data_IF_724499638136
#
_entry.id   IF_724499638136
#
_cell.length_a   1.000
_cell.length_b   1.000
_cell.length_c   1.000
_cell.angle_alpha   90.00
_cell.angle_beta   90.00
_cell.angle_gamma   90.00
#
_symmetry.space_group_name_H-M   'P 1'
#
loop_
_entity.id
_entity.type
_entity.pdbx_description
1 polymer ?
#
# COMPACT_ATOMS: atom_id res chain seq x y z
N UNK A 1 10.63 21.87 10.60
CA UNK A 1 8.92 22.28 10.85
C UNK A 1 8.08 21.37 11.62
N UNK A 2 6.57 21.72 11.95
CA UNK A 2 6.21 21.44 12.79
C UNK A 2 4.92 20.31 11.57
N UNK A 3 4.88 19.50 11.86
CA UNK A 3 4.34 18.70 10.61
C UNK A 3 2.64 17.78 11.61
N UNK A 4 1.62 18.20 10.93
CA UNK A 4 0.57 17.72 11.69
C UNK A 4 0.10 16.40 10.70
N UNK A 5 0.14 15.25 10.40
CA UNK A 5 -0.44 14.20 10.14
C UNK A 5 -1.47 13.87 10.62
N UNK A 6 -2.97 13.70 9.69
CA UNK A 6 -4.23 13.44 9.88
C UNK A 6 -4.66 12.12 8.46
N UNK A 7 -4.13 10.74 9.89
CA UNK A 7 -4.98 9.66 8.84
C UNK A 7 -5.97 8.54 9.47
N UNK A 8 -7.07 8.45 8.26
CA UNK A 8 -8.60 7.70 8.92
C UNK A 8 -8.47 6.54 9.72
N UNK A 9 -7.73 5.60 9.35
CA UNK A 9 -7.36 4.49 10.20
C UNK A 9 -7.04 4.26 11.44
N UNK A 10 -7.14 3.02 12.23
CA UNK A 10 -6.52 2.64 13.74
C UNK A 10 -5.22 2.13 13.01
N UNK A 11 -3.87 2.76 13.96
CA UNK A 11 -2.75 3.00 13.59
C UNK A 11 -1.86 1.22 14.22
N UNK A 12 -2.61 0.71 14.88
CA UNK A 12 -2.55 -0.58 15.62
C UNK A 12 -3.27 -1.69 15.52
N UNK A 13 -4.43 -1.67 14.98
CA UNK A 13 -5.38 -2.96 14.77
C UNK A 13 -4.66 -3.46 13.16
N UNK A 14 -5.10 -5.00 13.37
CA UNK A 14 -4.37 -5.69 12.23
C UNK A 14 -5.51 -5.35 10.99
N UNK A 15 -6.52 -4.99 11.31
CA UNK A 15 -7.57 -5.21 10.16
C UNK A 15 -7.29 -3.69 9.25
N UNK A 16 -6.79 -3.28 9.69
CA UNK A 16 -6.35 -1.87 9.22
C UNK A 16 -4.72 -1.60 8.80
N UNK A 17 -4.60 -2.51 7.44
CA UNK A 17 -2.59 -2.56 7.26
C UNK A 17 -2.54 -1.34 6.63
N UNK A 18 -3.46 -0.56 5.89
CA UNK A 18 -3.12 0.75 5.67
C UNK A 18 -2.41 1.73 5.79
N UNK A 19 -1.84 1.58 7.20
CA UNK A 19 -0.90 2.80 7.95
C UNK A 19 0.62 2.60 7.64
N UNK A 20 1.34 1.97 7.03
CA UNK A 20 2.42 1.83 6.60
C UNK A 20 2.89 3.06 5.86
N UNK A 21 1.98 3.37 4.96
CA UNK A 21 2.56 4.86 4.44
C UNK A 21 2.92 6.07 5.37
N UNK A 22 1.64 5.96 6.31
CA UNK A 22 2.04 7.27 6.90
C UNK A 22 2.75 7.67 7.96
N UNK A 23 2.57 6.19 8.53
CA UNK A 23 4.02 6.19 9.78
C UNK A 23 5.50 5.88 8.79
N UNK A 24 5.16 5.33 7.98
CA UNK A 24 6.79 5.60 7.17
C UNK A 24 7.00 7.48 7.02
N UNK A 25 5.85 7.78 6.44
CA UNK A 25 6.33 9.27 6.18
C UNK A 25 6.51 10.29 7.87
N UNK A 26 5.95 9.94 8.43
CA UNK A 26 6.01 10.23 10.19
C UNK A 26 7.64 10.19 10.59
N UNK A 27 7.88 9.06 10.41
CA UNK A 27 9.36 8.38 10.53
C UNK A 27 10.62 9.22 9.62
N UNK A 28 10.30 8.88 8.78
CA UNK A 28 11.60 10.25 7.74
C UNK A 28 11.30 11.40 7.86
N UNK A 29 10.45 12.05 8.35
CA UNK A 29 10.30 13.48 9.16
C UNK A 29 10.92 13.70 10.17
N UNK A 30 10.46 12.97 11.45
CA UNK A 30 11.16 12.89 12.25
C UNK A 30 12.66 12.69 12.00
N UNK A 31 12.90 11.96 11.54
CA UNK A 31 14.63 11.49 11.05
C UNK A 31 14.89 12.78 10.37
N UNK A 32 14.57 13.34 9.89
CA UNK A 32 14.90 14.81 8.91
C UNK A 32 15.05 16.23 10.01
N UNK A 33 14.51 15.78 11.04
CA UNK A 33 14.53 16.40 12.42
C UNK A 33 12.90 17.61 12.47
N UNK A 34 12.23 17.16 11.70
CA UNK A 34 10.79 17.87 12.01
C UNK A 34 10.02 17.41 13.47
N UNK A 35 9.41 18.01 13.65
CA UNK A 35 8.69 17.68 14.80
C UNK A 35 7.15 17.07 14.27
N UNK A 36 7.01 16.36 14.64
CA UNK A 36 5.30 15.28 14.10
C UNK A 36 3.98 14.91 14.72
N UNK A 37 3.45 15.47 14.70
CA UNK A 37 2.23 14.73 15.44
C UNK A 37 1.58 13.79 14.17
N UNK A 38 0.93 13.15 14.50
CA UNK A 38 -0.03 12.28 13.98
C UNK A 38 -1.41 11.66 14.68
N UNK A 39 -2.51 12.21 13.95
CA UNK A 39 -3.75 11.92 13.99
C UNK A 39 -4.59 10.68 13.52
N UNK A 40 -4.94 9.79 14.34
CA UNK A 40 -5.37 8.55 13.77
C UNK A 40 -6.72 8.17 14.66
N UNK A 41 -7.72 7.63 14.06
CA UNK A 41 -9.09 6.96 14.41
C UNK A 41 -9.01 5.67 14.65
N UNK A 42 -8.91 5.11 15.99
CA UNK A 42 -9.24 3.83 16.80
C UNK A 42 -10.23 3.02 16.11
N UNK A 43 -10.48 1.84 15.58
CA UNK A 43 -11.71 1.41 15.05
C UNK A 43 -12.14 0.91 16.74
N UNK A 44 -11.63 1.20 18.22
CA UNK A 44 -12.25 1.18 19.28
C UNK A 44 -11.69 1.80 20.55
N UNK A 45 -12.49 2.98 20.32
CA UNK A 45 -12.00 3.92 21.38
C UNK A 45 -11.45 4.14 22.78
N UNK A 46 -12.70 2.90 23.37
CA UNK A 46 -12.08 2.39 24.63
C UNK A 46 -11.16 1.92 25.10
N UNK A 47 -9.82 1.63 24.15
CA UNK A 47 -8.47 1.56 24.12
C UNK A 47 -7.36 2.03 24.52
N UNK A 48 -7.92 3.59 23.73
CA UNK A 48 -6.83 4.29 23.57
C UNK A 48 -7.07 6.28 23.75
N UNK A 49 -7.05 6.32 25.02
CA UNK A 49 -7.98 7.44 25.58
C UNK A 49 -6.57 8.39 25.50
N UNK A 50 -5.34 7.93 25.43
CA UNK A 50 -4.27 8.62 25.48
C UNK A 50 -3.17 8.81 24.48
N UNK A 51 -2.47 9.71 23.62
CA UNK A 51 -1.69 9.58 23.51
C UNK A 51 -0.45 9.07 23.38
N UNK A 52 0.16 8.28 22.56
CA UNK A 52 1.16 7.39 22.33
C UNK A 52 2.53 7.74 21.98
N UNK A 53 3.59 7.46 22.54
CA UNK A 53 4.38 7.52 21.39
C UNK A 53 4.90 6.64 20.68
N UNK A 54 5.06 6.87 19.56
CA UNK A 54 5.52 5.30 18.56
C UNK A 54 6.78 6.27 18.06
N UNK A 55 8.31 5.81 18.42
CA UNK A 55 9.71 5.92 17.88
C UNK A 55 9.92 7.52 17.72
N UNK A 56 9.51 8.35 19.10
CA UNK A 56 9.44 9.72 18.89
C UNK A 56 8.20 10.52 18.33
N UNK A 57 7.16 10.31 18.09
CA UNK A 57 5.95 10.27 17.35
C UNK A 57 5.11 10.58 18.00
N UNK A 58 4.38 11.49 18.27
CA UNK A 58 3.64 11.62 18.99
C UNK A 58 2.37 11.47 18.45
N UNK A 59 1.66 9.84 18.76
CA UNK A 59 0.41 9.76 17.63
C UNK A 59 -0.78 9.90 18.85
N UNK A 60 -2.01 10.45 18.17
CA UNK A 60 -3.16 10.92 18.82
C UNK A 60 -4.43 10.28 18.52
N UNK A 61 -4.80 9.71 18.95
CA UNK A 61 -6.51 8.97 19.09
C UNK A 61 -7.60 10.11 18.77
N UNK A 62 -8.49 9.96 18.00
CA UNK A 62 -9.45 10.97 17.86
C UNK A 62 -11.01 9.80 17.60
N UNK A 63 -11.84 10.59 17.52
CA UNK A 63 -13.43 9.45 17.65
C UNK A 63 -13.75 9.39 16.37
N UNK A 64 -13.53 7.75 15.83
CA UNK A 64 -14.30 7.49 14.61
C UNK A 64 -15.67 7.41 14.51
N UNK A 65 -16.62 7.70 15.91
CA UNK A 65 -18.34 7.36 15.99
C UNK A 65 -18.75 8.09 14.85
N UNK A 66 -19.79 7.76 14.24
CA UNK A 66 -20.51 8.50 13.88
C UNK A 66 -21.95 9.55 14.13
N UNK A 67 -20.64 10.34 15.27
CA UNK A 67 -22.22 11.16 16.00
C UNK A 67 -21.22 12.69 15.82
N UNK A 68 -23.03 13.68 15.67
CA UNK A 68 -22.19 14.81 15.15
C UNK A 68 -21.48 15.33 16.32
N UNK A 69 -22.27 14.97 17.42
CA UNK A 69 -20.89 15.16 19.28
C UNK A 69 -19.50 15.19 18.17
N UNK A 70 -18.89 14.09 18.38
CA UNK A 70 -18.08 13.12 18.44
C UNK A 70 -17.30 13.82 16.72
N UNK A 71 -17.82 14.67 15.58
CA UNK A 71 -17.85 14.87 14.72
C UNK A 71 -17.04 16.44 15.50
N UNK A 72 -17.96 17.14 15.82
CA UNK A 72 -17.71 18.68 16.53
C UNK A 72 -16.44 18.66 17.17
N UNK A 73 -16.41 17.70 18.35
CA UNK A 73 -15.67 17.43 19.19
C UNK A 73 -14.02 17.44 18.78
N UNK A 74 -14.01 16.47 17.44
CA UNK A 74 -13.03 16.44 16.71
C UNK A 74 -12.21 17.61 15.87
N UNK A 75 -12.92 18.36 15.37
CA UNK A 75 -13.10 19.47 14.72
C UNK A 75 -12.32 20.39 15.76
N UNK A 76 -12.94 20.94 16.93
CA UNK A 76 -12.86 21.65 18.11
C UNK A 76 -10.91 21.26 18.52
N UNK A 77 -10.74 20.09 18.40
CA UNK A 77 -9.42 19.46 18.91
C UNK A 77 -8.33 19.46 18.41
N UNK A 78 -8.80 19.47 16.55
CA UNK A 78 -7.63 19.42 15.28
C UNK A 78 -7.46 20.96 15.46
N UNK A 79 -8.43 22.06 15.55
CA UNK A 79 -7.99 23.27 15.70
C UNK A 79 -7.38 23.90 16.49
N UNK A 80 -7.02 23.17 17.35
CA UNK A 80 -6.07 23.49 18.46
C UNK A 80 -4.90 22.83 18.24
N UNK A 81 -4.59 21.25 17.86
CA UNK A 81 -3.78 21.19 17.06
C UNK A 81 -2.72 21.72 15.97
N UNK A 82 -4.16 22.36 15.24
CA UNK A 82 -3.53 23.46 13.94
C UNK A 82 -2.60 24.55 14.23
N UNK A 83 -2.98 25.09 15.54
CA UNK A 83 -2.08 25.97 15.73
C UNK A 83 -0.58 25.84 16.29
N UNK A 84 -0.29 24.79 16.23
CA UNK A 84 0.94 24.14 16.04
C UNK A 84 1.73 24.17 15.41
N UNK A 85 0.75 23.32 14.42
CA UNK A 85 1.41 22.95 12.90
C UNK A 85 1.95 24.13 11.99
N UNK A 86 2.91 24.17 11.17
CA UNK A 86 3.40 24.66 10.29
C UNK A 86 2.60 24.66 8.37
N UNK A 87 2.19 23.10 8.70
CA UNK A 87 1.55 22.45 7.48
C UNK A 87 0.77 21.47 8.18
N UNK A 88 -0.37 21.31 7.92
CA UNK A 88 -1.57 19.90 7.93
C UNK A 88 -1.88 19.52 6.67
N UNK A 89 -1.25 18.03 6.47
CA UNK A 89 -1.25 16.69 5.81
C UNK A 89 -2.29 15.95 6.35
N UNK A 90 -3.24 15.83 5.01
CA UNK A 90 -3.85 14.48 5.30
C UNK A 90 -4.38 13.53 4.54
N UNK A 91 -4.18 12.46 4.87
CA UNK A 91 -4.62 10.79 3.97
C UNK A 91 -5.89 10.53 3.62
N UNK A 92 -6.19 10.16 2.53
CA UNK A 92 -7.63 9.58 2.22
C UNK A 92 -8.96 10.66 2.61
N UNK A 93 -9.98 10.32 1.38
CA UNK A 93 -11.45 10.94 1.60
C UNK A 93 -12.22 10.99 2.74
N UNK A 94 -11.63 9.74 3.64
CA UNK A 94 -12.78 9.74 5.04
C UNK A 94 -13.37 10.89 5.48
N UNK A 95 -14.70 11.14 5.66
CA UNK A 95 -14.83 12.54 5.79
C UNK A 95 -14.83 12.65 7.08
N UNK A 96 -14.82 12.12 8.24
CA UNK A 96 -14.21 12.20 9.63
C UNK A 96 -13.02 12.62 9.77
N UNK A 97 -12.16 12.09 9.05
CA UNK A 97 -10.53 12.46 9.34
C UNK A 97 -10.39 14.09 8.17
N UNK A 98 -10.45 13.97 6.93
CA UNK A 98 -10.63 14.65 5.97
C UNK A 98 -10.73 16.28 6.40
N UNK A 99 -12.34 16.00 6.84
CA UNK A 99 -13.53 17.69 6.94
C UNK A 99 -12.59 18.21 8.25
N UNK A 100 -12.27 17.71 9.40
CA UNK A 100 -11.47 18.44 10.84
C UNK A 100 -10.30 18.90 10.30
N UNK A 101 -9.56 18.06 9.62
CA UNK A 101 -8.24 18.92 8.86
C UNK A 101 -8.39 19.82 8.51
N UNK A 102 -9.52 19.79 6.90
CA UNK A 102 -9.52 21.02 5.97
C UNK A 102 -9.69 22.35 7.18
N UNK A 103 -10.91 21.94 7.85
CA UNK A 103 -11.39 22.94 9.16
C UNK A 103 -9.90 23.42 9.45
N UNK A 104 -9.77 22.85 10.46
CA UNK A 104 -8.13 23.18 10.95
C UNK A 104 -7.08 24.24 10.41
N UNK A 105 -6.74 23.67 9.00
CA UNK A 105 -5.97 24.34 8.11
C UNK A 105 -6.84 25.74 8.11
N UNK A 106 -7.99 25.85 7.28
CA UNK A 106 -8.43 27.24 6.92
C UNK A 106 -8.47 27.93 8.07
N UNK A 107 -8.94 27.38 9.63
CA UNK A 107 -9.28 28.33 10.63
C UNK A 107 -8.15 28.81 11.55
N UNK A 108 -6.92 28.30 11.40
CA UNK A 108 -5.75 28.62 11.51
C UNK A 108 -4.73 29.01 10.58
N UNK A 109 -4.97 29.56 9.25
CA UNK A 109 -4.58 29.79 8.22
C UNK A 109 -3.13 29.23 8.06
N UNK A 110 -3.48 27.75 8.10
CA UNK A 110 -2.07 26.79 8.45
C UNK A 110 -2.26 26.29 6.37
N UNK A 111 -1.36 25.83 5.58
CA UNK A 111 -0.94 25.08 4.39
C UNK A 111 -1.17 23.77 4.43
N UNK A 112 -2.34 23.57 3.63
CA UNK A 112 -3.15 22.36 3.71
C UNK A 112 -2.24 21.45 2.50
N UNK A 113 -1.99 20.29 2.85
CA UNK A 113 -1.39 18.99 1.65
C UNK A 113 -2.75 17.61 1.67
N UNK A 114 -2.85 17.26 0.54
CA UNK A 114 -3.96 15.85 0.98
C UNK A 114 -2.54 14.97 -0.01
N UNK A 115 -3.01 13.67 0.75
CA UNK A 115 -1.92 12.84 0.24
C UNK A 115 -3.19 11.72 -0.67
N UNK A 116 -2.83 11.51 -1.42
CA UNK A 116 -3.99 10.77 -2.78
C UNK A 116 -2.95 9.34 -2.98
N UNK A 117 -3.32 7.98 -2.07
CA UNK A 117 -2.86 7.27 -2.09
C UNK A 117 -3.50 6.17 -3.53
N UNK A 118 -4.92 6.38 -3.03
CA UNK A 118 -5.53 5.14 -3.77
C UNK A 118 -6.92 6.04 -4.56
N UNK A 119 -7.95 5.38 -4.97
CA UNK A 119 -8.86 5.88 -5.54
C UNK A 119 -10.24 4.91 -4.72
N UNK A 120 -10.27 5.48 -3.24
CA UNK A 120 -11.25 5.33 -2.39
C UNK A 120 -12.55 4.87 -3.06
N UNK A 121 -13.38 5.57 -4.04
CA UNK A 121 -14.05 5.52 -4.88
C UNK A 121 -14.89 4.04 -5.51
N UNK A 122 -13.76 4.12 -6.43
CA UNK A 122 -13.76 2.62 -7.10
C UNK A 122 -13.27 1.53 -6.11
N UNK A 123 -12.42 1.54 -5.06
CA UNK A 123 -12.19 0.35 -4.45
C UNK A 123 -13.26 0.11 -3.62
N UNK A 124 -14.33 1.05 -3.05
CA UNK A 124 -15.63 0.87 -2.47
C UNK A 124 -16.34 -0.02 -3.43
N UNK A 125 -16.91 0.79 -4.63
CA UNK A 125 -17.50 -0.17 -5.55
C UNK A 125 -17.23 -1.10 -5.35
N UNK A 126 -15.84 -1.68 -6.24
CA UNK A 126 -15.34 -3.20 -6.40
C UNK A 126 -15.72 -4.23 -5.41
N UNK A 127 -15.50 -3.22 -3.76
CA UNK A 127 -15.66 -4.49 -2.79
C UNK A 127 -16.81 -4.85 -2.06
N UNK A 128 -17.41 -3.80 -1.99
CA UNK A 128 -18.62 -3.54 -1.30
C UNK A 128 -19.88 -4.04 -2.18
N UNK A 129 -21.03 -4.75 -1.50
CA UNK A 129 -22.40 -4.86 -1.98
C UNK A 129 -22.53 -3.93 -2.32
N UNK A 130 -24.17 -3.40 -3.48
CA UNK A 130 -24.35 -2.87 -4.20
C UNK A 130 -26.01 -2.58 -3.09
N UNK A 131 -26.10 -2.39 -2.27
CA UNK A 131 -27.35 -1.88 -1.15
C UNK A 131 -26.92 -0.38 -1.06
N UNK A 132 -28.37 0.24 -0.88
CA UNK A 132 -28.95 1.82 -0.29
C UNK A 132 -27.62 2.27 0.30
N UNK A 133 -26.97 1.91 1.57
CA UNK A 133 -26.08 2.09 2.57
C UNK A 133 -24.64 2.21 1.77
N UNK A 134 -24.48 1.16 0.89
CA UNK A 134 -23.06 1.30 0.24
C UNK A 134 -23.39 2.31 -0.49
N UNK A 135 -24.35 2.72 -1.29
CA UNK A 135 -24.40 3.21 -2.29
C UNK A 135 -24.17 4.56 -1.95
N UNK A 136 -24.67 5.19 -0.81
CA UNK A 136 -24.40 6.87 -0.41
C UNK A 136 -23.24 6.97 0.51
N UNK A 137 -23.09 5.84 0.88
CA UNK A 137 -21.01 5.72 1.50
C UNK A 137 -20.24 5.91 -0.03
N UNK A 138 -19.97 5.53 -1.05
CA UNK A 138 -19.62 5.87 -2.30
C UNK A 138 -20.09 6.75 -2.83
N UNK A 139 -21.03 7.33 -2.36
CA UNK A 139 -21.34 8.46 -2.48
C UNK A 139 -20.59 9.47 -2.16
N UNK A 140 -20.59 9.72 -1.19
CA UNK A 140 -19.12 10.53 -0.02
C UNK A 140 -18.24 10.29 -0.58
N UNK A 141 -17.51 9.38 -1.26
CA UNK A 141 -16.16 9.38 -1.45
C UNK A 141 -16.06 9.90 -2.90
N UNK A 142 -16.92 9.67 -3.59
CA UNK A 142 -16.76 10.56 -4.76
C UNK A 142 -17.37 11.85 -4.76
N UNK A 143 -17.59 12.21 -4.10
CA UNK A 143 -18.12 13.94 -3.82
C UNK A 143 -16.69 14.08 -2.97
N UNK A 144 -15.91 13.73 -2.16
CA UNK A 144 -15.03 14.05 -1.44
C UNK A 144 -13.35 13.86 -2.18
N UNK A 145 -13.58 13.26 -3.08
CA UNK A 145 -12.11 13.19 -4.01
C UNK A 145 -12.34 14.11 -5.02
N UNK A 146 -13.73 14.31 -4.87
CA UNK A 146 -13.38 15.63 -6.49
C UNK A 146 -13.33 16.73 -5.84
N UNK A 147 -13.55 17.09 -4.63
CA UNK A 147 -13.23 18.31 -4.13
C UNK A 147 -12.27 18.68 -3.22
N UNK A 148 -11.82 17.44 -2.46
CA UNK A 148 -10.64 17.56 -1.41
C UNK A 148 -9.15 18.06 -1.80
N UNK A 149 -8.90 17.54 -2.90
CA UNK A 149 -7.75 18.25 -4.06
C UNK A 149 -7.79 19.76 -4.39
N UNK A 150 -9.00 20.09 -4.32
CA UNK A 150 -9.31 21.46 -4.95
C UNK A 150 -8.96 22.63 -3.49
N UNK A 151 -9.55 22.10 -2.37
CA UNK A 151 -9.22 22.74 -1.36
C UNK A 151 -7.99 22.83 -0.70
N UNK A 152 -7.22 21.67 -0.75
CA UNK A 152 -5.52 21.80 -0.70
C UNK A 152 -4.58 22.62 -1.56
N UNK A 153 -3.70 23.04 -0.79
CA UNK A 153 -2.62 24.08 -1.39
C UNK A 153 -2.02 23.21 -2.23
N UNK A 154 -1.14 22.17 -1.84
CA UNK A 154 -0.71 21.02 -2.79
C UNK A 154 -1.14 19.46 -2.78
N UNK A 155 -1.47 18.73 -3.80
CA UNK A 155 -1.76 17.37 -3.92
C UNK A 155 -0.71 16.38 -3.81
N UNK A 156 -0.37 15.24 -2.75
CA UNK A 156 0.58 14.29 -3.52
C UNK A 156 -0.26 13.14 -3.73
N UNK A 157 0.01 12.68 -5.34
CA UNK A 157 -0.59 11.43 -6.05
C UNK A 157 0.37 10.29 -5.63
N UNK A 158 0.19 8.97 -5.33
CA UNK A 158 0.65 7.74 -5.15
C UNK A 158 1.26 7.08 -6.65
N UNK A 159 0.39 7.44 -7.97
CA UNK A 159 0.18 6.99 -9.53
C UNK A 159 -0.25 7.96 -10.08
N UNK A 160 0.54 7.73 -11.65
CA UNK A 160 0.34 8.72 -12.68
C UNK A 160 -1.40 8.88 -13.06
N UNK A 161 -1.63 7.84 -12.83
CA UNK A 161 -3.47 7.62 -12.93
C UNK A 161 -4.10 8.80 -11.66
N UNK A 162 -3.67 9.08 -10.76
CA UNK A 162 -4.21 9.60 -9.79
C UNK A 162 -3.90 11.23 -10.06
N UNK A 163 -2.36 11.13 -10.66
CA UNK A 163 -1.56 12.69 -11.22
C UNK A 163 -3.03 13.24 -12.11
N UNK A 164 -3.33 12.78 -13.17
CA UNK A 164 -4.07 12.66 -14.12
C UNK A 164 -5.51 13.45 -14.06
N UNK A 165 -6.30 12.20 -13.23
CA UNK A 165 -6.90 12.82 -12.11
C UNK A 165 -7.31 14.13 -11.18
N UNK A 166 -6.23 14.31 -10.78
CA UNK A 166 -6.30 15.65 -10.11
C UNK A 166 -6.57 17.24 -11.09
N UNK A 167 -5.43 16.61 -12.25
CA UNK A 167 -5.16 17.38 -12.99
C UNK A 167 -6.91 17.47 -13.75
N UNK A 168 -7.30 16.61 -13.69
CA UNK A 168 -9.15 16.49 -14.33
C UNK A 168 -9.95 17.37 -13.44
N UNK A 169 -9.46 17.10 -11.84
CA UNK A 169 -10.54 17.89 -11.47
C UNK A 169 -9.93 19.47 -10.87
N UNK A 170 -9.11 20.00 -11.61
CA UNK A 170 -8.66 21.07 -11.37
C UNK A 170 -7.18 21.72 -10.90
N UNK A 171 -7.28 20.73 -10.22
CA UNK A 171 -5.73 21.32 -9.32
C UNK A 171 -4.54 21.56 -10.23
N UNK A 172 -4.01 22.44 -10.26
CA UNK A 172 -2.78 22.89 -11.16
C UNK A 172 -1.23 22.14 -11.29
N UNK A 173 -1.13 21.37 -12.37
CA UNK A 173 -0.13 20.52 -11.97
C UNK A 173 0.94 20.89 -11.53
N UNK A 174 1.42 22.16 -11.46
CA UNK A 174 3.14 22.62 -10.46
C UNK A 174 2.37 22.31 -9.02
N UNK A 175 1.14 22.30 -8.73
CA UNK A 175 0.75 21.81 -7.12
C UNK A 175 0.60 20.13 -6.79
N UNK A 176 0.78 19.49 -7.86
CA UNK A 176 1.08 18.17 -7.76
C UNK A 176 2.35 17.74 -7.70
N UNK A 177 2.43 16.64 -6.79
CA UNK A 177 3.52 15.97 -6.52
C UNK A 177 3.94 14.08 -6.19
N UNK A 178 4.72 13.25 -6.95
CA UNK A 178 4.87 11.96 -7.11
C UNK A 178 5.18 11.73 -5.98
N UNK A 179 4.22 10.51 -5.26
CA UNK A 179 4.57 10.40 -3.92
C UNK A 179 4.61 8.78 -3.92
N UNK A 180 4.94 8.01 -4.70
CA UNK A 180 4.81 6.29 -4.70
C UNK A 180 5.22 5.92 -3.08
N UNK A 181 4.41 4.40 -3.26
CA UNK A 181 5.12 3.85 -2.33
C UNK A 181 6.74 3.79 -2.14
N UNK A 182 7.22 3.62 -1.12
CA UNK A 182 8.57 3.14 -0.95
C UNK A 182 8.37 1.72 -0.13
N UNK A 183 9.90 1.37 -0.08
CA UNK A 183 10.92 0.17 0.66
C UNK A 183 11.13 0.82 1.86
N UNK A 184 11.06 0.08 2.97
CA UNK A 184 12.06 0.27 4.20
C UNK A 184 13.06 -0.65 3.96
N UNK A 185 14.41 -0.15 3.18
CA UNK A 185 15.22 -1.00 2.44
C UNK A 185 16.18 -1.27 3.74
N UNK A 186 16.13 -1.29 5.39
CA UNK A 186 16.92 -2.15 6.19
C UNK A 186 16.00 -3.09 6.66
N UNK A 187 14.62 -3.27 6.41
CA UNK A 187 14.04 -4.43 6.66
C UNK A 187 13.46 -5.09 5.73
N UNK A 188 13.62 -4.63 4.51
CA UNK A 188 13.93 -5.41 3.11
C UNK A 188 15.02 -5.62 2.42
N UNK A 189 15.55 -6.57 2.90
CA UNK A 189 17.35 -6.82 1.97
C UNK A 189 17.55 -7.90 1.89
N UNK A 190 18.08 -7.92 0.93
CA UNK A 190 18.80 -9.72 0.41
C UNK A 190 19.61 -10.10 1.95
N UNK A 191 19.73 -11.50 1.35
CA UNK A 191 20.13 -12.06 2.26
C UNK A 191 20.11 -12.76 3.61
N UNK A 192 18.31 -12.46 4.41
CA UNK A 192 17.73 -12.92 5.25
C UNK A 192 17.94 -14.33 5.31
N UNK A 193 17.74 -14.80 6.46
CA UNK A 193 17.94 -16.42 7.05
C UNK A 193 16.63 -16.10 6.76
N UNK A 194 16.18 -17.46 5.90
CA UNK A 194 14.43 -17.53 5.55
C UNK A 194 14.18 -19.37 6.01
N UNK A 195 15.76 -19.71 6.52
CA UNK A 195 15.43 -21.46 6.93
C UNK A 195 14.01 -21.64 8.07
N UNK A 196 14.13 -20.87 8.81
CA UNK A 196 12.17 -21.16 9.79
C UNK A 196 11.29 -20.95 8.89
N UNK A 197 11.15 -20.27 7.70
CA UNK A 197 10.20 -20.20 6.70
C UNK A 197 10.02 -21.33 6.56
N UNK A 198 10.83 -21.73 5.79
CA UNK A 198 11.01 -23.69 5.08
C UNK A 198 10.39 -24.58 5.96
N UNK A 199 11.17 -24.83 7.55
CA UNK A 199 11.00 -25.79 8.21
C UNK A 199 9.42 -25.53 8.95
N UNK A 200 8.84 -24.33 8.91
CA UNK A 200 7.31 -24.30 8.87
C UNK A 200 6.82 -24.72 8.35
N UNK A 201 6.83 -25.00 6.93
CA UNK A 201 5.82 -25.70 6.08
C UNK A 201 6.60 -26.47 5.45
N UNK A 202 7.43 -27.61 6.17
CA UNK A 202 7.83 -28.69 5.35
C UNK A 202 8.39 -28.71 3.66
N UNK A 203 9.17 -27.53 3.56
CA UNK A 203 9.55 -27.06 2.20
C UNK A 203 11.06 -27.33 2.01
N UNK A 204 11.38 -28.51 1.64
CA UNK A 204 12.92 -28.46 1.03
C UNK A 204 13.79 -27.50 0.46
N UNK A 205 15.08 -27.58 0.81
CA UNK A 205 15.87 -26.53 0.45
C UNK A 205 15.92 -26.78 -1.47
N UNK A 206 16.00 -27.59 -1.72
CA UNK A 206 15.83 -28.04 -3.26
C UNK A 206 14.39 -27.41 -4.28
N UNK A 207 13.77 -27.54 -3.12
CA UNK A 207 12.07 -26.60 -3.57
C UNK A 207 12.37 -25.51 -4.27
N UNK A 208 11.57 -24.87 -4.86
CA UNK A 208 11.06 -23.30 -5.25
C UNK A 208 9.89 -22.79 -4.77
N UNK A 209 9.86 -21.79 -4.43
CA UNK A 209 8.83 -21.19 -3.75
C UNK A 209 8.63 -19.75 -4.37
N UNK A 210 7.22 -20.16 -5.13
CA UNK A 210 6.55 -18.99 -6.04
C UNK A 210 5.70 -18.16 -4.74
N UNK A 211 5.79 -17.06 -4.76
CA UNK A 211 5.52 -16.12 -3.57
C UNK A 211 4.55 -14.63 -3.76
N UNK A 212 3.48 -14.85 -3.48
CA UNK A 212 2.56 -13.68 -3.28
C UNK A 212 2.39 -13.44 -2.28
N UNK A 213 2.57 -11.77 -1.90
CA UNK A 213 2.21 -11.36 -0.73
C UNK A 213 0.99 -10.02 -0.66
N UNK A 214 -0.08 -10.02 0.63
CA UNK A 214 -0.73 -9.67 0.41
C UNK A 214 -2.45 -9.85 0.81
N UNK A 215 -3.13 -8.85 1.03
CA UNK A 215 -4.48 -9.40 1.54
C UNK A 215 -5.26 -10.02 0.14
N UNK A 216 -6.65 -11.06 0.39
CA UNK A 216 -7.12 -11.78 -0.08
C UNK A 216 -8.86 -11.26 -0.72
N UNK A 217 -8.67 -9.89 -1.26
CA UNK A 217 -10.11 -9.60 -1.60
C UNK A 217 -10.17 -9.24 -3.72
N UNK A 218 -11.20 -8.95 -4.08
CA UNK A 218 -11.20 -8.83 -5.68
C UNK A 218 -10.18 -7.88 -6.04
N UNK A 219 -9.94 -7.09 -5.81
CA UNK A 219 -8.73 -6.20 -6.21
C UNK A 219 -7.67 -6.45 -6.21
N UNK A 220 -7.44 -7.71 -6.11
CA UNK A 220 -5.82 -8.61 -5.65
C UNK A 220 -5.48 -9.64 -6.80
N UNK A 221 -6.85 -10.29 -7.11
CA UNK A 221 -6.53 -11.14 -8.46
C UNK A 221 -5.76 -12.37 -8.07
N UNK A 222 -5.67 -12.93 -6.98
CA UNK A 222 -4.84 -14.03 -6.59
C UNK A 222 -4.85 -15.43 -7.18
N UNK A 223 -6.60 -15.26 -7.92
CA UNK A 223 -7.40 -15.87 -8.98
C UNK A 223 -6.14 -16.62 -9.90
N UNK A 224 -5.44 -15.47 -10.41
CA UNK A 224 -4.80 -15.90 -11.42
C UNK A 224 -3.57 -16.57 -11.33
N UNK A 225 -2.68 -16.48 -10.15
CA UNK A 225 -1.80 -16.50 -9.57
C UNK A 225 -2.30 -18.39 -9.47
N UNK A 226 -3.53 -18.83 -9.28
CA UNK A 226 -3.82 -19.88 -8.76
C UNK A 226 -3.71 -20.83 -10.14
N UNK A 227 -4.61 -19.99 -10.63
CA UNK A 227 -4.98 -20.64 -12.19
C UNK A 227 -3.10 -20.68 -12.82
N UNK A 228 -2.13 -19.66 -12.74
CA UNK A 228 -1.02 -20.13 -13.54
C UNK A 228 -0.40 -20.79 -12.42
N UNK A 229 -0.54 -21.55 -11.15
CA UNK A 229 -0.01 -22.48 -10.57
C UNK A 229 -0.15 -24.06 -11.25
N UNK A 230 -1.17 -24.13 -11.70
CA UNK A 230 -1.91 -25.34 -12.81
C UNK A 230 -0.79 -25.44 -13.96
N UNK A 231 -0.57 -24.42 -14.76
CA UNK A 231 0.11 -24.69 -15.92
C UNK A 231 1.80 -25.03 -15.48
N UNK A 232 2.41 -23.98 -14.30
CA UNK A 232 3.88 -24.46 -13.87
C UNK A 232 3.77 -25.92 -13.41
N UNK A 233 3.16 -26.11 -12.70
CA UNK A 233 3.01 -27.75 -11.53
C UNK A 233 2.77 -28.63 -12.61
N UNK A 234 2.31 -28.47 -13.68
CA UNK A 234 2.50 -29.55 -14.97
C UNK A 234 3.74 -30.08 -15.78
N UNK A 235 4.60 -28.89 -15.67
CA UNK A 235 5.70 -29.03 -16.17
C UNK A 235 6.92 -28.88 -15.11
N UNK A 236 6.75 -28.73 -13.56
CA UNK A 236 7.73 -28.54 -12.41
C UNK A 236 7.09 -29.47 -11.39
N UNK A 237 7.60 -30.25 -11.23
CA UNK A 237 7.53 -31.29 -9.49
C UNK A 237 8.13 -30.77 -8.41
N UNK A 238 8.76 -29.51 -8.85
CA UNK A 238 10.03 -28.78 -7.81
C UNK A 238 9.15 -27.75 -7.23
N UNK A 239 8.07 -26.83 -7.45
CA UNK A 239 7.83 -25.69 -7.18
C UNK A 239 6.52 -25.72 -5.50
N UNK A 240 6.87 -25.59 -4.62
CA UNK A 240 5.68 -24.82 -4.02
C UNK A 240 4.88 -23.15 -4.48
N UNK A 241 3.75 -22.87 -4.41
CA UNK A 241 3.46 -21.83 -4.22
C UNK A 241 3.04 -21.30 -2.92
N UNK A 242 3.46 -19.79 -2.29
CA UNK A 242 2.97 -19.72 -1.25
C UNK A 242 2.31 -18.45 -1.25
N UNK A 243 0.93 -18.10 -0.45
CA UNK A 243 -0.02 -16.84 -0.60
C UNK A 243 0.29 -16.34 0.64
N UNK A 244 0.97 -15.56 1.07
CA UNK A 244 0.56 -15.02 2.16
C UNK A 244 -0.23 -13.88 2.89
N UNK A 245 -1.34 -13.97 3.37
CA UNK A 245 -2.08 -12.96 3.64
C UNK A 245 -3.42 -13.47 3.86
N UNK A 246 -4.09 -12.95 4.39
CA UNK A 246 -5.68 -13.00 4.77
C UNK A 246 -6.68 -12.23 3.75
N UNK A 247 -7.91 -12.77 3.90
CA UNK A 247 -9.53 -11.84 3.33
C UNK A 247 -10.34 -12.85 2.87
N UNK A 248 -11.64 -12.01 2.43
CA UNK A 248 -12.82 -12.61 2.22
C UNK A 248 -13.12 -13.30 1.49
N UNK A 249 -12.08 -13.62 0.34
CA UNK A 249 -12.06 -14.39 -0.63
C UNK A 249 -11.09 -15.77 -0.75
N UNK A 250 -10.47 -16.00 0.68
CA UNK A 250 -9.81 -16.86 0.85
C UNK A 250 -10.43 -18.11 0.48
N UNK A 251 -11.07 -18.15 1.55
CA UNK A 251 -12.31 -19.79 1.19
C UNK A 251 -12.52 -19.91 -0.04
N UNK A 252 -12.85 -18.99 -1.17
CA UNK A 252 -13.30 -19.44 -1.87
C UNK A 252 -12.12 -19.31 -3.01
N UNK A 253 -10.88 -18.96 -2.76
CA UNK A 253 -9.81 -19.69 -3.03
C UNK A 253 -8.71 -20.82 -2.95
N UNK A 254 -8.94 -21.00 -1.60
CA UNK A 254 -9.07 -23.04 -0.92
C UNK A 254 -9.97 -23.80 -1.71
N UNK A 255 -10.95 -23.40 -1.97
CA UNK A 255 -11.84 -24.53 -3.10
C UNK A 255 -11.46 -24.29 -4.14
N UNK A 256 -10.99 -23.39 -4.96
CA UNK A 256 -10.43 -23.65 -6.06
C UNK A 256 -8.99 -24.01 -6.13
N UNK A 257 -8.03 -24.16 -5.17
CA UNK A 257 -7.06 -25.13 -5.43
C UNK A 257 -7.60 -26.30 -4.73
N UNK A 258 -8.60 -26.58 -4.40
CA UNK A 258 -8.71 -28.06 -3.89
C UNK A 258 -9.77 -28.83 -5.56
N UNK A 259 -10.58 -27.65 -5.93
CA UNK A 259 -11.15 -28.04 -7.64
C UNK A 259 -10.52 -28.18 -8.46
N UNK A 260 -8.71 -27.81 -8.42
CA UNK A 260 -7.70 -28.08 -9.33
C UNK A 260 -6.83 -28.75 -8.85
N UNK A 261 -7.11 -29.91 -7.67
CA UNK A 261 -5.66 -30.64 -7.33
C UNK A 261 -4.57 -30.19 -6.75
N UNK A 262 -4.62 -28.81 -6.31
CA UNK A 262 -3.33 -28.04 -6.21
C UNK A 262 -2.78 -28.46 -4.24
N UNK A 263 -4.02 -29.38 -3.99
CA UNK A 263 -3.63 -29.16 -2.24
C UNK A 263 -1.82 -30.07 -2.30
N UNK A 264 -1.53 -29.58 -1.00
CA UNK A 264 -0.10 -29.82 -0.96
C UNK A 264 0.35 -29.04 -1.62
N UNK A 265 0.35 -27.91 -2.71
CA UNK A 265 0.88 -27.51 -4.06
C UNK A 265 1.03 -26.01 -3.56
N UNK A 266 -0.27 -25.52 -3.11
CA UNK A 266 -0.48 -24.22 -2.73
C UNK A 266 -0.33 -24.18 -1.26
N UNK A 267 0.36 -23.53 -0.65
CA UNK A 267 0.50 -23.05 0.93
C UNK A 267 -0.25 -21.84 0.88
N UNK A 268 -1.80 -21.78 2.34
CA UNK A 268 -1.84 -20.28 2.18
C UNK A 268 -1.35 -20.25 3.96
N UNK A 269 -0.64 -19.35 4.50
CA UNK A 269 -0.27 -18.85 5.39
C UNK A 269 -1.41 -18.04 6.68
N UNK A 270 -2.44 -17.40 6.17
CA UNK A 270 -3.40 -16.95 6.45
C UNK A 270 -2.38 -15.09 6.55
N UNK A 271 -2.65 -14.60 7.54
CA UNK A 271 -2.46 -13.27 8.31
C UNK A 271 -0.81 -13.48 8.85
N UNK A 272 0.19 -12.96 8.33
CA UNK A 272 1.65 -12.60 8.96
C UNK A 272 2.09 -11.37 9.33
N UNK A 273 2.73 -11.08 10.48
CA UNK A 273 2.76 -9.96 10.88
C UNK A 273 3.88 -9.11 9.20
N UNK A 274 3.89 -8.14 9.48
CA UNK A 274 4.69 -7.24 8.47
C UNK A 274 6.00 -7.01 9.05
N UNK A 275 6.68 -7.52 10.14
CA UNK A 275 7.97 -7.80 10.75
C UNK A 275 8.45 -9.41 10.08
N UNK A 276 7.64 -10.13 10.36
CA UNK A 276 7.87 -11.45 9.29
C UNK A 276 8.28 -11.63 7.89
N UNK A 277 7.09 -10.62 7.05
CA UNK A 277 7.46 -10.53 5.88
C UNK A 277 8.79 -10.45 4.73
N UNK A 278 9.57 -10.56 5.29
CA UNK A 278 10.80 -9.98 4.82
C UNK A 278 11.77 -11.82 4.84
N UNK A 279 11.43 -12.28 5.85
CA UNK A 279 11.74 -13.73 5.63
C UNK A 279 10.90 -14.24 5.12
N UNK A 280 9.69 -14.41 4.49
CA UNK A 280 8.91 -14.71 3.37
C UNK A 280 9.04 -14.66 1.69
N UNK A 281 9.44 -13.35 2.05
CA UNK A 281 10.18 -12.68 0.56
C UNK A 281 11.62 -13.20 0.69
N UNK A 282 12.02 -13.67 1.12
CA UNK A 282 13.86 -13.92 1.25
C UNK A 282 13.66 -15.53 1.15
N UNK A 283 12.25 -16.60 1.59
CA UNK A 283 12.42 -17.60 0.73
C UNK A 283 11.87 -17.58 -0.47
N UNK A 284 11.50 -16.93 -0.94
CA UNK A 284 11.33 -17.26 -2.73
C UNK A 284 12.10 -17.08 -3.45
N UNK A 285 11.93 -17.42 -4.46
CA UNK A 285 12.53 -17.71 -5.42
C UNK A 285 12.24 -17.15 -6.50
N UNK A 286 10.76 -16.59 -6.90
CA UNK A 286 10.35 -15.77 -7.76
C UNK A 286 9.21 -14.77 -7.11
N UNK A 287 9.15 -13.79 -6.74
CA UNK A 287 7.68 -13.06 -6.31
C UNK A 287 6.66 -13.12 -7.03
N UNK A 288 5.13 -12.93 -7.07
CA UNK A 288 4.16 -12.68 -8.81
C UNK A 288 3.67 -11.43 -7.60
N UNK A 289 3.22 -10.53 -8.66
CA UNK A 289 2.06 -9.88 -8.55
C UNK A 289 1.01 -9.81 -9.93
N UNK A 290 0.29 -10.35 -9.56
CA UNK A 290 -0.81 -10.48 -10.76
C UNK A 290 -1.88 -9.57 -10.27
N UNK A 291 -2.67 -8.82 -11.67
CA UNK A 291 -3.43 -7.64 -11.54
C UNK A 291 -3.89 -8.04 -12.98
N UNK A 292 -5.54 -7.79 -13.08
CA UNK A 292 -6.16 -7.43 -13.57
C UNK A 292 -6.73 -6.09 -14.66
N UNK A 293 -6.69 -5.76 -15.28
CA UNK A 293 -6.28 -4.27 -16.27
C UNK A 293 -7.80 -3.40 -15.71
N UNK A 294 -7.95 -2.47 -14.58
CA UNK A 294 -9.02 -2.22 -13.90
C UNK A 294 -8.62 -0.60 -14.32
N UNK A 295 -9.74 0.35 -13.70
CA UNK A 295 -9.58 2.42 -13.14
C UNK A 295 -8.73 1.62 -11.93
N UNK A 296 -9.19 0.81 -10.73
CA UNK A 296 -8.56 0.61 -9.39
C UNK A 296 -7.04 0.42 -9.83
N UNK A 297 -6.87 -0.63 -10.40
CA UNK A 297 -5.54 -1.29 -10.31
C UNK A 297 -4.60 0.00 -11.34
N UNK A 298 -5.07 0.61 -12.79
CA UNK A 298 -4.37 1.36 -12.85
C UNK A 298 -3.72 2.65 -11.59
N UNK A 299 -4.66 2.95 -10.77
CA UNK A 299 -4.33 3.87 -9.81
C UNK A 299 -3.56 3.37 -8.98
N UNK A 300 -3.72 1.92 -8.55
CA UNK A 300 -2.39 1.40 -7.33
C UNK A 300 -0.72 1.74 -7.84
N UNK A 301 -0.39 1.91 -6.45
CA UNK A 301 1.42 2.07 -6.10
C UNK A 301 1.42 0.96 -5.31
N UNK A 302 1.50 -0.21 -5.39
CA UNK A 302 1.73 -1.59 -4.92
C UNK A 302 2.67 -1.89 -3.79
N UNK A 303 2.46 -1.98 -2.49
CA UNK A 303 3.42 -1.75 -1.65
C UNK A 303 4.22 -3.58 -1.61
N UNK A 304 3.93 -4.29 -1.79
CA UNK A 304 4.70 -5.55 -1.78
C UNK A 304 5.54 -5.89 -3.41
N UNK A 305 5.36 -4.73 -4.24
CA UNK A 305 6.31 -4.25 -5.60
C UNK A 305 7.64 -3.97 -4.67
N UNK A 306 7.77 -2.95 -4.29
CA UNK A 306 8.69 -2.43 -3.42
C UNK A 306 9.76 -3.23 -2.83
N UNK A 307 9.38 -3.75 -1.49
CA UNK A 307 8.84 -5.01 -0.84
C UNK A 307 9.98 -6.12 -1.51
N UNK A 308 9.31 -6.39 -2.45
CA UNK A 308 9.73 -7.65 -3.39
C UNK A 308 11.48 -6.89 -3.91
N UNK A 309 11.32 -5.97 -4.83
CA UNK A 309 12.35 -4.96 -5.57
C UNK A 309 13.39 -4.94 -3.82
N UNK A 310 13.12 -4.30 -3.08
CA UNK A 310 14.06 -4.04 -1.78
C UNK A 310 14.86 -5.82 -1.48
N UNK A 311 13.77 -6.50 -1.36
CA UNK A 311 14.38 -7.72 -1.14
C UNK A 311 15.53 -8.43 -2.31
N UNK A 312 15.78 -7.74 -3.06
CA UNK A 312 16.02 -8.10 -4.53
C UNK A 312 16.02 -9.69 -5.05
N UNK A 313 14.47 -9.66 -4.94
CA UNK A 313 14.22 -10.96 -5.54
C UNK A 313 13.58 -10.54 -7.03
N UNK A 314 14.03 -11.88 -7.75
CA UNK A 314 12.95 -11.49 -9.16
C UNK A 314 11.39 -11.57 -9.85
N UNK A 315 10.81 -10.77 -10.24
CA UNK A 315 9.45 -10.07 -9.91
C UNK A 315 8.71 -11.15 -11.31
N UNK A 316 7.28 -11.79 -11.76
CA UNK A 316 6.60 -11.66 -12.24
C UNK A 316 5.51 -11.00 -12.31
N UNK A 317 5.11 -9.85 -12.54
CA UNK A 317 3.89 -9.05 -12.87
C UNK A 317 3.22 -8.59 -13.92
N UNK A 318 2.13 -8.22 -13.45
CA UNK A 318 1.07 -7.85 -14.98
C UNK A 318 0.87 -6.18 -15.42
N UNK A 319 1.56 -5.77 -16.25
CA UNK A 319 1.65 -4.72 -17.03
C UNK A 319 0.39 -4.00 -17.20
N UNK A 320 0.30 -3.09 -16.07
CA UNK A 320 -0.81 -2.33 -15.48
C UNK A 320 -0.58 -0.83 -14.83
N UNK A 321 -0.93 0.53 -15.01
CA UNK A 321 -0.96 1.36 -14.12
C UNK A 321 0.69 1.66 -13.79
N UNK A 322 0.60 1.79 -12.61
CA UNK A 322 2.11 2.23 -11.81
C UNK A 322 2.93 1.18 -12.09
N UNK A 323 2.73 -0.27 -12.02
CA UNK A 323 3.61 -1.39 -11.59
C UNK A 323 4.69 -1.17 -12.89
N UNK A 324 3.99 -1.18 -14.31
CA UNK A 324 4.82 -1.09 -15.69
C UNK A 324 6.29 0.36 -15.29
N UNK A 325 5.49 1.14 -14.90
CA UNK A 325 6.81 2.23 -14.73
C UNK A 325 8.06 2.03 -13.32
N UNK A 326 6.97 1.33 -12.33
CA UNK A 326 7.96 0.71 -11.55
C UNK A 326 9.00 -0.66 -11.59
N UNK A 327 8.26 -0.94 -12.76
CA UNK A 327 9.17 -2.46 -13.09
C UNK A 327 9.81 -2.65 -14.09
N UNK A 328 9.93 -1.62 -15.23
CA UNK A 328 10.05 -1.76 -16.52
C UNK A 328 11.88 -1.92 -16.57
N UNK A 329 11.93 -2.96 -16.89
CA UNK A 329 13.34 -3.61 -17.43
C UNK A 329 13.90 -4.14 -16.21
N UNK A 330 14.02 -4.53 -14.93
CA UNK A 330 13.55 -5.10 -13.89
C UNK A 330 12.98 -5.94 -13.57
N UNK A 331 11.91 -6.42 -14.56
CA UNK A 331 11.17 -7.79 -13.62
C UNK A 331 10.64 -8.23 -15.22
N UNK A 332 9.72 -9.88 -14.73
CA UNK A 332 9.11 -10.04 -16.17
C UNK A 332 7.79 -9.91 -16.37
N UNK A 333 7.33 -8.82 -16.92
CA UNK A 333 5.89 -8.10 -17.44
C UNK A 333 5.50 -9.09 -18.51
N UNK A 334 3.99 -9.06 -17.53
CA UNK A 334 3.07 -10.18 -18.77
C UNK A 334 1.56 -9.12 -19.09
N UNK A 335 1.14 -9.33 -20.03
CA UNK A 335 -0.30 -8.93 -19.96
C UNK A 335 -1.05 -8.82 -18.79
N UNK A 336 -1.88 -7.80 -18.76
CA UNK A 336 -3.13 -7.92 -17.43
C UNK A 336 -4.13 -8.92 -17.62
N UNK A 337 -4.26 -9.61 -17.10
CA UNK A 337 -5.37 -11.03 -16.65
C UNK A 337 -4.66 -11.77 -17.38
N UNK A 338 -3.53 -11.86 -17.74
CA UNK A 338 -3.32 -13.27 -18.47
C UNK A 338 -2.46 -14.20 -17.69
N UNK A 339 -2.85 -15.06 -16.99
CA UNK A 339 -2.87 -16.37 -16.06
C UNK A 339 -1.58 -17.25 -16.63
N UNK A 340 -1.52 -17.46 -18.02
CA UNK A 340 -1.11 -18.27 -18.93
C UNK A 340 0.53 -17.35 -19.17
N UNK A 341 0.73 -16.39 -19.64
CA UNK A 341 1.86 -15.59 -19.27
C UNK A 341 2.29 -15.23 -18.11
N UNK A 342 1.70 -15.17 -17.15
CA UNK A 342 2.28 -15.24 -15.53
C UNK A 342 3.04 -16.93 -15.80
N UNK A 343 2.38 -17.65 -15.76
CA UNK A 343 3.09 -19.19 -15.85
C UNK A 343 4.04 -19.24 -16.03
N UNK A 344 4.17 -18.54 -18.00
CA UNK A 344 5.03 -18.41 -18.56
C UNK A 344 6.32 -17.95 -18.25
N UNK A 345 6.15 -16.70 -17.24
CA UNK A 345 7.20 -15.86 -16.64
C UNK A 345 7.58 -16.53 -15.55
N UNK A 346 6.80 -16.92 -15.02
CA UNK A 346 7.54 -17.84 -13.62
C UNK A 346 8.27 -19.05 -13.92
N UNK A 347 8.45 -19.64 -15.50
CA UNK A 347 8.63 -20.90 -15.48
C UNK A 347 10.00 -20.20 -16.34
N UNK A 348 10.69 -19.39 -17.23
CA UNK A 348 11.36 -18.82 -17.60
C UNK A 348 12.18 -18.13 -16.29
N UNK A 349 11.88 -17.87 -15.55
CA UNK A 349 12.43 -17.18 -14.02
C UNK A 349 13.09 -18.81 -13.24
N UNK A 350 12.24 -19.45 -13.30
CA UNK A 350 12.95 -20.78 -12.57
C UNK A 350 13.88 -21.37 -13.21
N UNK A 351 13.51 -21.65 -14.55
CA UNK A 351 14.98 -22.05 -15.35
C UNK A 351 16.22 -21.68 -15.79
N UNK A 352 16.08 -20.05 -15.52
CA UNK A 352 17.50 -19.24 -15.89
C UNK A 352 17.70 -18.74 -14.25
N UNK A 353 18.85 -19.45 -13.45
CA UNK A 353 18.73 -18.75 -12.65
C UNK A 353 19.56 -17.39 -12.55
N UNK A 354 20.75 -17.18 -13.46
CA UNK A 354 21.35 -15.77 -13.48
C UNK A 354 20.32 -15.12 -13.99
N UNK A 355 19.66 -15.24 -14.96
CA UNK A 355 18.10 -14.20 -15.63
C UNK A 355 17.74 -13.37 -14.12
N UNK A 356 17.26 -14.70 -13.48
CA UNK A 356 16.63 -14.32 -11.59
C UNK A 356 17.17 -13.76 -10.74
N UNK A 357 18.76 -13.85 -10.93
CA UNK A 357 19.46 -13.27 -9.84
C UNK A 357 19.88 -11.47 -10.49
N UNK A 358 19.79 -11.75 -11.99
CA UNK A 358 20.41 -10.41 -12.56
C UNK A 358 19.19 -9.51 -12.29
N UNK A 359 17.79 -9.56 -12.44
CA UNK A 359 16.63 -9.03 -12.21
C UNK A 359 16.19 -8.59 -10.51
N UNK A 360 16.67 -9.83 -9.95
CA UNK A 360 16.99 -9.12 -8.65
C UNK A 360 17.41 -8.12 -7.85
N UNK A 361 18.47 -8.28 -8.81
CA UNK A 361 19.78 -7.16 -8.47
C UNK A 361 19.43 -5.70 -8.83
N UNK A 362 19.41 -5.82 -10.23
CA UNK A 362 18.83 -4.42 -10.56
C UNK A 362 17.35 -3.68 -10.31
N UNK A 363 16.42 -4.52 -9.68
CA UNK A 363 15.26 -4.55 -9.13
C UNK A 363 15.26 -3.65 -7.32
N UNK A 364 16.67 -4.26 -6.84
CA UNK A 364 17.11 -3.87 -5.40
C UNK A 364 17.53 -2.42 -5.98
N UNK A 365 18.48 -2.02 -6.80
CA UNK A 365 18.94 -0.87 -7.21
C UNK A 365 17.86 0.26 -7.47
N UNK A 366 16.80 -0.11 -8.02
CA UNK A 366 15.56 0.68 -8.62
C UNK A 366 14.95 1.12 -7.38
N UNK A 367 15.26 0.27 -5.95
CA UNK A 367 14.44 0.84 -5.49
C UNK A 367 15.44 1.45 -4.31
N UNK A 368 16.24 0.86 -4.13
CA UNK A 368 17.51 2.25 -3.43
C UNK A 368 17.60 3.66 -4.04
N UNK A 369 17.12 3.83 -5.15
CA UNK A 369 17.33 5.09 -5.80
C UNK A 369 16.00 5.56 -5.65
N UNK A 370 14.86 5.00 -6.56
CA UNK A 370 13.59 5.81 -6.86
C UNK A 370 12.50 5.02 -5.80
N UNK A 371 12.37 3.91 -5.19
CA UNK A 371 11.25 3.66 -4.44
C UNK A 371 11.58 3.12 -3.19
N UNK A 372 11.93 4.31 -1.92
CA UNK A 372 12.14 4.27 -0.68
C UNK A 372 11.51 5.24 0.02
N UNK A 373 11.21 5.20 0.70
CA UNK A 373 10.43 6.32 1.86
C UNK A 373 11.21 7.81 2.05
N UNK A 374 12.14 7.49 1.78
CA UNK A 374 13.31 8.91 2.05
C UNK A 374 12.99 9.58 1.20
N UNK A 375 13.05 9.08 -0.41
CA UNK A 375 12.75 9.59 -1.59
C UNK A 375 11.74 10.05 -1.88
N UNK A 376 10.69 9.68 -0.93
CA UNK A 376 8.97 9.46 -0.90
C UNK A 376 8.55 11.55 -0.20
N UNK A 377 9.40 10.84 1.05
CA UNK A 377 9.37 11.96 1.99
C UNK A 377 10.21 13.27 1.49
N UNK A 378 11.23 12.83 1.17
CA UNK A 378 11.90 14.29 0.30
C UNK A 378 10.70 15.44 -0.66
N UNK A 379 10.32 14.54 -1.45
CA UNK A 379 9.12 15.03 -2.24
C UNK A 379 8.11 15.51 -1.48
N UNK A 380 7.63 14.94 -0.61
CA UNK A 380 6.65 15.94 0.16
C UNK A 380 7.10 16.78 0.88
N UNK A 381 8.16 16.94 1.55
CA UNK A 381 8.79 18.20 1.94
C UNK A 381 8.88 19.01 1.06
N UNK A 382 9.97 19.19 -0.51
CA UNK A 382 9.17 19.77 -1.67
C UNK A 382 7.95 20.43 -1.66
N UNK A 383 6.69 19.92 -1.26
CA UNK A 383 5.62 20.36 -1.69
C UNK A 383 5.48 21.37 -0.14
N UNK A 384 5.54 21.19 0.90
CA UNK A 384 5.43 21.50 2.00
C UNK A 384 6.24 23.33 1.77
N UNK A 385 7.55 23.14 1.60
CA UNK A 385 8.06 24.42 1.33
C UNK A 385 7.62 24.93 0.37
N UNK A 386 7.20 24.84 -0.83
CA UNK A 386 6.49 25.47 -2.01
C UNK A 386 5.40 26.20 -1.43
N UNK A 387 4.32 25.20 -0.87
CA UNK A 387 3.46 25.65 -0.61
C UNK A 387 3.30 26.88 1.02
N UNK A 388 4.59 26.75 1.52
CA UNK A 388 4.34 27.57 2.81
C UNK A 388 5.00 28.81 2.58
N UNK A 389 5.60 29.42 1.28
CA UNK A 389 5.88 30.63 0.61
C UNK A 389 4.67 31.01 0.23
N UNK A 390 3.97 30.54 0.06
CA UNK A 390 2.70 31.76 -0.24
C UNK A 390 2.02 32.60 1.13
#
# INVERSE_FOLDING_TARGET
>A
MNILLVHPHDLFDKSEPWTIRILSFAREFHKNGHAVKLCYFPVLLGNYRSAVNVGGIECIPFDRAPSPVSFIKNIRFLIALGKWAQVVHFQKCHYYAALPAVISAYVNHKPLHYDWDDWEEKIWYESCGRNFHSRLIGFSFKFLERVLPRLADSVSCASNRLRELAVNFGVKDEFIFDAPVGADLDKFRPGLDSQKVREKYNIPLGQHIVLYVGQLHGAQYVDLLIKAATVVLNQRCDVKFMIVGEGFLEKQLRQMVSKLGLEGRVIFTGAVSHDEIPFYISAASVCVAPFKDTEVTRCKSPLKIVEYMASAKAIVASNVGEVCKMLGGVAVLRRAGDYHGLADGIITLLNDEKLRLNLGSAARIRAERKFNWSSTAKNLLQAYQKINRK
#
